data_IF_861228378445
#
_entry.id   IF_861228378445
#
_cell.length_a   1.000
_cell.length_b   1.000
_cell.length_c   1.000
_cell.angle_alpha   90.00
_cell.angle_beta   90.00
_cell.angle_gamma   90.00
#
_symmetry.space_group_name_H-M   'P 1'
#
loop_
_entity.id
_entity.type
_entity.pdbx_description
1 polymer ?
#
# COMPACT_ATOMS: atom_id res chain seq x y z
N UNK A 1 -10.58 -2.88 -21.01
CA UNK A 1 -12.21 -2.10 -21.74
C UNK A 1 -12.75 -3.28 -21.70
N UNK A 2 -13.44 -4.15 -21.57
CA UNK A 2 -13.73 -5.69 -21.89
C UNK A 2 -15.16 -5.61 -21.44
N UNK A 3 -15.92 -5.16 -22.01
CA UNK A 3 -17.63 -5.57 -21.89
C UNK A 3 -17.84 -6.97 -22.16
N UNK A 4 -18.51 -7.80 -20.79
CA UNK A 4 -18.83 -8.99 -20.94
C UNK A 4 -20.37 -8.76 -20.77
N UNK A 5 -21.26 -8.57 -22.12
CA UNK A 5 -22.53 -9.24 -21.73
C UNK A 5 -22.41 -10.43 -21.69
N UNK A 6 -23.51 -10.57 -20.40
CA UNK A 6 -23.72 -12.33 -20.32
C UNK A 6 -24.98 -12.30 -21.52
N UNK A 7 -24.38 -13.45 -21.93
CA UNK A 7 -25.63 -14.05 -23.27
C UNK A 7 -27.20 -14.70 -22.73
N UNK A 8 -27.97 -13.85 -22.70
CA UNK A 8 -29.16 -14.78 -22.38
C UNK A 8 -29.52 -15.47 -23.43
N UNK A 9 -29.66 -16.86 -22.46
CA UNK A 9 -29.86 -18.37 -23.10
C UNK A 9 -31.58 -17.85 -23.38
N UNK A 10 -32.25 -17.83 -24.69
CA UNK A 10 -33.79 -17.62 -24.54
C UNK A 10 -34.25 -18.98 -24.58
N UNK A 11 -35.12 -19.30 -23.83
CA UNK A 11 -36.19 -20.94 -23.48
C UNK A 11 -37.73 -20.31 -23.91
N UNK A 12 -37.86 -20.96 -25.39
CA UNK A 12 -39.14 -21.04 -25.90
C UNK A 12 -39.48 -22.23 -25.11
N UNK A 13 -40.58 -21.62 -24.55
CA UNK A 13 -42.10 -22.37 -24.22
C UNK A 13 -42.80 -22.72 -25.36
N UNK A 14 -43.15 -23.14 -25.74
CA UNK A 14 -43.68 -24.02 -26.74
C UNK A 14 -44.66 -24.24 -26.44
N UNK A 15 -46.05 -24.27 -25.68
CA UNK A 15 -47.28 -25.08 -25.53
C UNK A 15 -47.77 -25.39 -26.45
N UNK A 16 -47.77 -27.49 -26.51
CA UNK A 16 -48.26 -28.00 -27.57
C UNK A 16 -50.01 -28.50 -27.06
N UNK A 17 -50.87 -27.60 -27.84
CA UNK A 17 -52.39 -27.95 -27.89
C UNK A 17 -52.16 -28.78 -28.97
N UNK A 18 -52.61 -30.16 -28.24
CA UNK A 18 -53.49 -31.24 -29.11
C UNK A 18 -54.65 -31.36 -29.12
N UNK A 19 -55.58 -30.59 -30.20
CA UNK A 19 -56.22 -31.48 -31.11
C UNK A 19 -57.81 -31.68 -30.26
N UNK A 20 -59.13 -30.83 -30.30
CA UNK A 20 -60.01 -30.99 -31.13
C UNK A 20 -60.96 -30.18 -30.95
N UNK A 21 -61.44 -30.26 -32.68
CA UNK A 21 -62.77 -29.62 -32.78
C UNK A 21 -63.14 -28.22 -32.77
N UNK A 22 -63.73 -27.58 -34.62
CA UNK A 22 -64.49 -26.49 -34.35
C UNK A 22 -63.96 -25.27 -33.95
N UNK A 23 -64.44 -24.41 -35.29
CA UNK A 23 -64.65 -22.91 -35.56
C UNK A 23 -63.41 -21.72 -35.25
N UNK A 24 -62.82 -21.15 -36.74
CA UNK A 24 -61.76 -20.33 -36.52
C UNK A 24 -62.59 -19.24 -35.74
N UNK A 25 -61.74 -19.17 -34.76
CA UNK A 25 -62.00 -17.65 -34.05
C UNK A 25 -60.39 -16.78 -33.69
N UNK A 26 -60.03 -15.72 -34.96
CA UNK A 26 -58.96 -14.90 -35.28
C UNK A 26 -58.99 -14.21 -33.28
N UNK A 27 -57.69 -14.64 -32.72
CA UNK A 27 -56.85 -13.86 -31.63
C UNK A 27 -55.81 -12.98 -31.86
N UNK A 28 -56.50 -11.59 -32.19
CA UNK A 28 -55.44 -10.92 -32.44
C UNK A 28 -54.67 -10.86 -31.14
N UNK A 29 -53.60 -11.55 -30.85
CA UNK A 29 -52.30 -11.41 -30.26
C UNK A 29 -51.50 -10.32 -30.02
N UNK A 30 -51.75 -9.46 -29.17
CA UNK A 30 -51.06 -7.90 -28.68
C UNK A 30 -49.87 -8.10 -28.36
N UNK A 31 -49.09 -7.94 -28.78
CA UNK A 31 -47.35 -8.07 -28.06
C UNK A 31 -47.36 -7.15 -27.33
N UNK A 32 -47.34 -6.78 -26.18
CA UNK A 32 -47.08 -6.11 -24.98
C UNK A 32 -45.72 -6.29 -25.22
N UNK A 33 -45.11 -5.17 -25.80
CA UNK A 33 -43.20 -4.96 -25.67
C UNK A 33 -43.42 -4.17 -24.39
N UNK A 34 -42.57 -5.12 -23.24
CA UNK A 34 -42.69 -4.48 -21.99
C UNK A 34 -40.76 -4.30 -21.98
N UNK A 35 -40.94 -2.47 -22.53
CA UNK A 35 -39.69 -1.58 -22.06
C UNK A 35 -39.43 -1.91 -20.54
N UNK A 36 -39.16 -2.81 -19.86
CA UNK A 36 -38.80 -2.53 -18.88
C UNK A 36 -36.96 -1.86 -18.82
N UNK A 37 -36.84 -0.34 -18.21
CA UNK A 37 -35.61 0.07 -18.11
C UNK A 37 -34.46 -1.25 -18.03
N UNK A 38 -33.58 -1.35 -19.20
CA UNK A 38 -32.49 -1.74 -18.97
C UNK A 38 -31.90 -0.80 -17.72
N UNK A 39 -31.26 -0.88 -16.67
CA UNK A 39 -30.84 -0.39 -15.81
C UNK A 39 -29.33 -0.96 -15.81
N UNK A 40 -28.23 -0.41 -16.55
CA UNK A 40 -26.94 -0.59 -16.13
C UNK A 40 -27.00 -0.09 -14.37
N UNK A 41 -27.18 -1.20 -13.43
CA UNK A 41 -26.61 -0.95 -12.54
C UNK A 41 -25.19 -0.66 -12.80
N UNK A 42 -24.56 0.35 -12.50
CA UNK A 42 -22.95 0.98 -12.36
C UNK A 42 -22.68 -0.23 -11.16
N UNK A 43 -22.58 -1.58 -11.09
CA UNK A 43 -21.86 -1.92 -10.17
C UNK A 43 -20.50 -1.35 -9.85
N UNK A 44 -20.08 -1.28 -8.91
CA UNK A 44 -18.60 -0.66 -8.24
C UNK A 44 -17.55 -1.60 -9.45
N UNK A 45 -17.05 -0.95 -10.45
CA UNK A 45 -15.61 -1.70 -11.18
C UNK A 45 -15.46 -1.67 -10.10
N UNK A 46 -14.82 -2.74 -9.26
CA UNK A 46 -13.97 -2.81 -8.19
C UNK A 46 -12.21 -2.85 -8.99
N UNK A 47 -12.13 -1.32 -9.12
CA UNK A 47 -11.27 -1.25 -9.90
C UNK A 47 -9.75 -1.16 -9.42
N UNK A 48 -9.56 -2.83 -10.09
CA UNK A 48 -7.94 -3.21 -9.11
C UNK A 48 -7.08 -2.29 -9.21
N UNK A 49 -6.15 -2.41 -8.44
CA UNK A 49 -5.00 -0.98 -8.26
C UNK A 49 -3.73 -2.10 -8.41
N UNK A 50 -2.53 -1.47 -9.10
CA UNK A 50 -1.06 -1.87 -9.51
C UNK A 50 -0.29 -0.80 -8.17
N UNK A 51 -0.99 0.61 -7.56
CA UNK A 51 -0.32 1.17 -6.38
C UNK A 51 -1.21 1.88 -6.14
N UNK A 52 -0.87 2.65 -4.56
CA UNK A 52 -1.87 3.53 -3.79
C UNK A 52 -2.23 4.72 -4.70
N UNK A 53 -1.50 5.07 -5.61
CA UNK A 53 -2.33 6.50 -6.76
C UNK A 53 -3.52 5.98 -7.58
N UNK A 54 -3.83 4.70 -7.73
CA UNK A 54 -4.81 4.16 -8.38
C UNK A 54 -6.16 4.15 -6.98
N UNK A 55 -5.85 4.21 -5.86
CA UNK A 55 -7.10 4.31 -4.78
C UNK A 55 -7.55 5.50 -4.31
N UNK A 56 -9.09 5.44 -4.14
CA UNK A 56 -9.12 6.49 -3.79
C UNK A 56 -8.33 7.09 -2.20
N UNK A 57 -8.39 8.19 -1.86
CA UNK A 57 -7.55 8.89 -0.82
C UNK A 57 -7.64 8.18 0.08
N UNK A 58 -8.30 7.28 0.84
CA UNK A 58 -8.06 7.01 1.90
C UNK A 58 -8.15 5.14 1.78
N UNK A 59 -7.64 4.88 0.91
CA UNK A 59 -7.21 3.37 0.45
C UNK A 59 -5.86 3.05 0.48
N UNK A 60 -5.24 1.93 0.22
CA UNK A 60 -4.17 1.71 0.11
C UNK A 60 -4.42 0.63 -1.38
N UNK A 61 -2.86 0.31 -1.99
CA UNK A 61 -3.27 -0.50 -2.74
C UNK A 61 -2.41 -2.31 -2.18
N UNK A 62 -3.53 -3.13 -1.78
CA UNK A 62 -3.05 -4.57 -1.73
C UNK A 62 -2.98 -5.11 -2.92
N UNK A 63 -0.77 -4.98 -3.29
CA UNK A 63 -0.51 -5.58 -4.01
C UNK A 63 -0.32 -7.11 -4.15
N UNK A 64 -0.59 -7.45 -3.35
CA UNK A 64 -0.97 -8.79 -3.34
C UNK A 64 -2.45 -9.52 -3.74
N UNK A 65 -3.44 -8.95 -3.83
CA UNK A 65 -5.43 -8.82 -4.13
C UNK A 65 -5.24 -7.88 -5.31
N UNK A 66 -4.61 -6.70 -5.95
CA UNK A 66 -5.24 -5.95 -6.45
C UNK A 66 -5.66 -5.34 -6.30
N UNK A 67 -6.14 -5.03 -4.95
CA UNK A 67 -7.57 -4.43 -4.87
C UNK A 67 -7.49 -3.19 -3.44
N UNK A 68 -7.97 -2.37 -3.42
CA UNK A 68 -8.00 -0.91 -2.90
C UNK A 68 -8.81 -1.47 -1.58
N UNK A 69 -7.80 -1.34 -0.17
CA UNK A 69 -8.29 -1.69 0.94
C UNK A 69 -8.03 -0.35 1.94
N UNK A 70 -8.68 -0.40 2.98
CA UNK A 70 -8.66 0.32 4.44
C UNK A 70 -7.05 -0.15 5.24
N UNK A 71 -6.24 1.09 5.38
CA UNK A 71 -5.27 0.27 6.43
C UNK A 71 -5.86 -0.56 7.36
N UNK A 72 -6.85 0.27 8.02
CA UNK A 72 -7.37 -0.45 9.35
C UNK A 72 -8.87 -0.32 9.15
N UNK A 73 -9.56 -1.49 9.69
CA UNK A 73 -10.85 -1.42 10.10
C UNK A 73 -11.30 -1.36 11.97
N UNK A 74 -10.69 -2.08 12.78
CA UNK A 74 -10.58 -2.16 13.81
C UNK A 74 -8.63 -1.68 14.63
N UNK A 75 -8.49 -1.51 15.96
CA UNK A 75 -7.25 -1.45 16.24
C UNK A 75 -6.56 -2.72 16.42
N UNK A 76 -6.75 -3.70 16.25
CA UNK A 76 -5.87 -4.88 15.94
C UNK A 76 -4.91 -5.15 14.88
N UNK A 77 -5.86 -4.60 13.80
CA UNK A 77 -4.92 -4.11 12.49
C UNK A 77 -3.53 -3.50 12.35
N UNK A 78 -3.63 -2.70 13.18
CA UNK A 78 -2.88 -1.03 13.55
C UNK A 78 -1.25 -1.68 14.19
N UNK A 79 -1.63 -3.14 14.97
CA UNK A 79 -0.72 -3.61 16.01
C UNK A 79 -0.29 -2.76 17.49
N UNK A 80 0.55 -3.02 17.90
CA UNK A 80 0.54 -2.38 19.64
C UNK A 80 1.55 -0.99 19.29
N UNK A 81 0.71 -0.06 19.84
CA UNK A 81 0.48 1.36 19.90
C UNK A 81 0.25 1.65 19.12
N UNK A 82 -0.84 1.27 18.51
CA UNK A 82 -1.75 2.36 17.40
C UNK A 82 -3.38 1.94 17.42
N UNK A 83 -3.92 3.22 17.34
CA UNK A 83 -5.49 3.15 17.44
C UNK A 83 -5.67 2.98 15.14
N UNK A 84 -7.02 2.21 15.32
CA UNK A 84 -7.50 2.60 13.53
C UNK A 84 -8.66 4.23 14.25
N UNK A 85 -7.90 5.36 13.51
CA UNK A 85 -8.56 6.54 14.07
C UNK A 85 -9.37 6.68 11.85
N UNK A 86 -10.24 6.89 12.23
CA UNK A 86 -11.16 7.08 10.49
C UNK A 86 -10.28 6.29 9.12
N UNK A 87 -10.39 5.13 9.66
CA UNK A 87 -9.54 3.76 8.58
C UNK A 87 -7.92 4.11 8.35
N UNK A 88 -7.14 4.83 9.12
CA UNK A 88 -5.68 5.02 9.26
C UNK A 88 -4.89 4.56 10.66
N UNK A 89 -4.29 3.91 10.72
CA UNK A 89 -3.19 3.83 11.99
C UNK A 89 -2.47 4.64 11.99
N UNK A 90 -3.08 5.52 13.14
CA UNK A 90 -2.62 6.40 13.89
C UNK A 90 -1.59 6.09 15.13
N UNK A 91 -0.54 6.84 15.79
CA UNK A 91 0.45 6.10 16.70
C UNK A 91 -0.78 7.12 17.77
N UNK A 92 -0.46 6.27 18.79
CA UNK A 92 -0.86 6.73 19.85
C UNK A 92 0.15 6.57 21.15
N UNK A 93 0.79 7.55 21.50
CA UNK A 93 1.71 7.46 22.41
C UNK A 93 1.19 7.86 24.02
N UNK A 94 0.98 6.13 24.43
CA UNK A 94 -0.10 5.82 25.37
C UNK A 94 1.36 5.99 27.05
N UNK A 95 2.72 6.30 26.24
CA UNK A 95 3.97 6.35 27.63
C UNK A 95 3.97 4.98 27.98
N UNK A 96 5.74 4.93 27.35
CA UNK A 96 6.22 3.71 27.94
C UNK A 96 7.60 3.74 28.72
N UNK A 97 8.21 3.47 29.75
CA UNK A 97 10.16 3.46 29.83
C UNK A 97 10.91 2.61 29.06
N UNK A 98 10.62 2.15 28.10
CA UNK A 98 11.69 1.60 27.16
C UNK A 98 12.94 2.46 27.19
N UNK A 99 13.60 2.36 27.30
CA UNK A 99 15.87 2.40 26.93
C UNK A 99 16.19 1.91 26.13
N UNK A 100 16.45 2.56 25.26
CA UNK A 100 17.47 1.63 23.91
C UNK A 100 18.45 1.10 24.77
N UNK A 101 18.57 0.09 23.96
CA UNK A 101 19.83 -0.40 23.92
C UNK A 101 21.13 -0.10 23.84
N UNK A 102 21.09 1.04 22.46
CA UNK A 102 21.94 2.00 22.14
C UNK A 102 21.07 3.72 22.21
N UNK A 103 22.34 4.29 23.02
CA UNK A 103 21.56 5.40 22.81
C UNK A 103 22.31 6.83 22.33
N UNK A 104 23.23 6.59 21.53
CA UNK A 104 24.03 7.43 20.83
C UNK A 104 23.03 6.61 19.41
N UNK A 105 23.06 5.44 18.64
CA UNK A 105 22.31 5.33 17.79
C UNK A 105 20.79 4.81 17.29
N UNK A 106 20.02 4.97 18.60
CA UNK A 106 18.77 4.54 18.19
C UNK A 106 18.11 5.46 19.54
N UNK A 107 16.33 6.05 19.01
CA UNK A 107 15.95 6.82 19.99
C UNK A 107 14.34 5.96 20.35
N UNK A 108 14.50 6.09 21.00
CA UNK A 108 12.84 5.41 21.88
C UNK A 108 11.56 6.37 21.68
N UNK A 109 10.65 5.38 20.19
CA UNK A 109 9.58 6.35 20.43
C UNK A 109 8.47 5.78 21.46
N UNK A 110 8.08 7.17 22.22
CA UNK A 110 7.29 7.05 23.18
C UNK A 110 7.45 6.21 24.21
N UNK A 111 9.03 5.40 24.63
CA UNK A 111 9.22 4.83 25.42
C UNK A 111 8.51 2.94 25.02
N UNK A 112 8.41 2.82 23.70
CA UNK A 112 7.41 1.99 23.46
C UNK A 112 8.32 1.03 22.51
N UNK A 113 9.47 0.97 21.55
CA UNK A 113 10.11 1.04 20.45
C UNK A 113 11.05 1.68 20.20
N UNK A 114 12.26 0.85 19.95
CA UNK A 114 13.62 1.78 19.51
C UNK A 114 13.79 2.01 17.96
N UNK A 115 14.18 2.89 17.22
CA UNK A 115 14.39 2.95 16.05
C UNK A 115 15.89 3.47 16.10
N UNK A 116 16.41 3.27 14.95
CA UNK A 116 17.96 3.76 14.53
C UNK A 116 17.54 5.01 13.91
N UNK A 117 18.46 5.83 14.51
CA UNK A 117 18.32 7.37 14.43
C UNK A 117 19.10 7.49 12.72
N UNK A 118 20.16 7.05 11.96
CA UNK A 118 20.57 6.99 10.80
C UNK A 118 20.24 5.03 10.42
N UNK A 119 19.63 5.70 8.59
CA UNK A 119 20.05 4.74 7.95
C UNK A 119 20.80 3.58 8.22
N UNK A 120 20.23 2.00 7.96
CA UNK A 120 21.24 0.99 7.72
C UNK A 120 22.38 1.29 7.08
N UNK A 121 23.45 0.42 7.72
CA UNK A 121 24.79 0.88 7.02
C UNK A 121 25.92 -0.64 7.42
N UNK A 122 26.57 -0.70 6.66
CA UNK A 122 27.47 -1.84 6.65
C UNK A 122 28.51 -1.75 7.85
N UNK A 123 28.72 -2.52 8.82
CA UNK A 123 30.30 -2.47 9.74
C UNK A 123 31.17 -1.65 9.05
N UNK A 124 31.73 -2.35 8.03
CA UNK A 124 32.69 -1.65 6.98
C UNK A 124 32.56 -0.41 6.22
N UNK A 125 31.27 -0.19 5.81
CA UNK A 125 31.32 1.19 5.34
C UNK A 125 32.01 2.73 6.39
N UNK A 126 32.42 3.33 5.11
CA UNK A 126 32.49 4.63 5.37
C UNK A 126 31.71 5.95 4.57
N UNK A 127 32.14 7.04 4.54
CA UNK A 127 31.73 7.87 3.81
C UNK A 127 31.94 8.06 2.53
N UNK A 128 32.85 6.92 1.85
CA UNK A 128 33.14 6.90 0.50
C UNK A 128 32.92 6.17 -0.34
N UNK A 129 32.44 4.93 0.80
CA UNK A 129 31.98 2.57 0.19
C UNK A 129 30.94 2.52 1.26
N UNK A 130 30.30 2.05 0.67
CA UNK A 130 29.10 1.38 1.10
C UNK A 130 29.55 0.12 1.72
N UNK A 131 30.96 -0.47 2.10
CA UNK A 131 31.55 -1.85 2.41
C UNK A 131 31.00 -3.11 1.84
N UNK A 132 31.16 -4.15 2.50
CA UNK A 132 31.11 -5.62 1.85
C UNK A 132 30.42 -6.64 3.50
N UNK A 133 30.44 -6.20 4.51
CA UNK A 133 30.45 -7.12 5.64
C UNK A 133 28.74 -6.69 5.49
N UNK A 134 28.18 -8.35 5.22
CA UNK A 134 26.27 -8.51 5.24
C UNK A 134 26.42 -9.13 6.84
N UNK A 135 27.07 -8.92 7.62
CA UNK A 135 27.03 -9.94 8.87
C UNK A 135 26.36 -8.94 10.13
N UNK A 136 25.80 -7.84 9.81
CA UNK A 136 24.80 -7.13 10.74
C UNK A 136 24.38 -5.50 10.34
N UNK A 137 23.55 -5.13 10.44
CA UNK A 137 23.26 -3.60 10.05
C UNK A 137 23.70 -2.90 11.58
N UNK A 138 24.45 -2.05 11.06
CA UNK A 138 24.65 -0.72 12.17
C UNK A 138 24.23 0.82 11.99
N UNK A 139 23.96 1.77 12.67
CA UNK A 139 23.69 2.94 12.57
C UNK A 139 24.42 3.72 12.66
N UNK A 140 25.14 4.99 11.78
CA UNK A 140 26.04 5.46 11.93
C UNK A 140 25.76 6.69 11.08
N UNK A 141 26.15 8.00 11.53
CA UNK A 141 26.31 9.00 11.04
C UNK A 141 27.86 9.16 9.72
N UNK A 142 27.55 9.86 8.79
CA UNK A 142 28.62 10.32 8.31
C UNK A 142 29.16 8.70 7.26
N UNK A 143 28.30 7.84 7.14
CA UNK A 143 29.14 6.59 6.38
C UNK A 143 27.59 6.71 5.17
N UNK A 144 28.17 5.79 4.31
CA UNK A 144 27.14 5.56 3.05
C UNK A 144 26.49 4.29 3.91
N UNK A 145 24.32 5.13 3.51
CA UNK A 145 23.89 3.88 3.69
C UNK A 145 23.72 2.31 2.94
N UNK A 146 23.47 1.52 3.00
CA UNK A 146 23.47 0.28 2.93
C UNK A 146 22.65 0.36 1.68
N UNK A 147 23.13 0.65 0.37
CA UNK A 147 22.56 0.87 -0.65
C UNK A 147 23.73 -0.40 -1.96
N UNK A 148 22.51 -1.08 -2.51
CA UNK A 148 23.32 -2.69 -3.20
C UNK A 148 23.39 -1.82 -4.80
N UNK A 149 23.51 -0.45 -5.02
CA UNK A 149 23.50 -0.26 -6.48
C UNK A 149 22.86 -0.73 -7.59
N UNK A 150 21.60 -1.34 -6.86
CA UNK A 150 20.47 -1.66 -7.93
C UNK A 150 19.32 -1.69 -7.14
N UNK A 151 17.92 -1.62 -6.98
CA UNK A 151 16.92 -1.50 -6.75
C UNK A 151 16.15 -2.73 -6.16
N UNK A 152 16.60 -3.85 -7.18
CA UNK A 152 16.18 -5.02 -7.35
C UNK A 152 16.97 -6.26 -6.40
N UNK A 153 18.44 -5.59 -6.30
CA UNK A 153 19.20 -6.72 -5.17
C UNK A 153 18.96 -6.46 -3.74
N UNK A 154 18.73 -5.12 -3.05
CA UNK A 154 18.10 -5.26 -1.40
C UNK A 154 16.82 -5.62 -1.48
N UNK A 155 17.14 -6.98 -1.12
CA UNK A 155 16.46 -7.92 -0.97
C UNK A 155 16.12 -8.54 0.73
N UNK A 156 14.57 -8.17 0.90
CA UNK A 156 14.12 -8.28 2.02
C UNK A 156 14.68 -9.43 3.32
N UNK A 157 14.63 -9.98 2.81
CA UNK A 157 15.54 -11.46 3.25
C UNK A 157 17.08 -10.95 4.01
N UNK A 158 17.64 -10.64 3.16
CA UNK A 158 19.21 -9.65 3.58
C UNK A 158 19.19 -8.49 4.35
N UNK A 159 18.20 -7.68 4.59
CA UNK A 159 17.69 -6.48 5.13
C UNK A 159 17.52 -7.19 6.26
N UNK A 160 16.43 -8.38 6.33
CA UNK A 160 15.73 -8.93 7.76
C UNK A 160 17.04 -9.65 8.86
N UNK A 161 17.79 -10.06 7.94
CA UNK A 161 18.89 -11.07 8.25
C UNK A 161 20.02 -10.31 8.96
N UNK A 162 20.45 -8.89 8.46
CA UNK A 162 20.91 -7.88 9.16
C UNK A 162 21.01 -6.79 10.52
N UNK A 163 19.41 -7.10 10.00
CA UNK A 163 18.97 -6.11 11.63
C UNK A 163 18.86 -7.49 12.53
N UNK A 164 18.65 -8.57 12.23
CA UNK A 164 19.01 -9.77 13.29
C UNK A 164 20.00 -9.87 13.61
N UNK A 165 20.73 -10.31 13.20
CA UNK A 165 22.54 -10.00 13.04
C UNK A 165 22.82 -8.67 14.46
N UNK A 166 22.29 -7.59 14.09
CA UNK A 166 22.11 -6.79 15.34
C UNK A 166 21.68 -6.90 16.46
N UNK A 167 20.87 -7.77 16.60
CA UNK A 167 19.84 -8.11 17.59
C UNK A 167 18.29 -6.98 17.57
N UNK A 168 17.96 -6.78 16.09
CA UNK A 168 17.14 -5.88 15.55
C UNK A 168 16.07 -6.60 14.89
N UNK A 169 15.00 -5.78 14.86
CA UNK A 169 14.19 -6.12 13.60
C UNK A 169 14.23 -5.13 12.61
N UNK A 170 13.33 -5.64 11.06
CA UNK A 170 13.06 -4.50 10.11
C UNK A 170 11.39 -3.76 11.11
N UNK A 171 11.67 -2.46 10.71
CA UNK A 171 10.49 -2.14 11.35
C UNK A 171 9.02 -2.53 10.50
N UNK A 172 7.52 -2.46 11.10
CA UNK A 172 6.53 -2.83 10.57
C UNK A 172 6.82 -1.26 9.96
N UNK A 173 5.32 -1.60 8.71
CA UNK A 173 4.88 -0.43 8.01
C UNK A 173 4.42 0.74 9.32
N UNK A 174 3.41 0.59 10.09
CA UNK A 174 3.10 1.53 11.21
C UNK A 174 4.56 2.42 11.54
N UNK A 175 5.18 1.61 12.11
CA UNK A 175 6.58 2.07 13.14
C UNK A 175 7.06 3.39 11.86
N UNK A 176 7.66 2.58 10.47
CA UNK A 176 7.52 3.59 9.71
C UNK A 176 7.13 4.68 9.53
N UNK A 177 6.21 4.49 9.26
CA UNK A 177 5.01 5.72 9.03
C UNK A 177 5.08 6.45 9.65
N UNK A 178 4.75 5.98 11.12
CA UNK A 178 4.68 7.14 12.22
C UNK A 178 6.14 8.02 12.78
N UNK A 179 7.14 6.96 12.67
CA UNK A 179 8.43 7.82 13.15
C UNK A 179 8.75 8.85 12.15
N UNK A 180 8.17 8.57 10.93
CA UNK A 180 8.72 9.28 9.14
C UNK A 180 7.92 10.62 9.26
N UNK A 181 6.48 10.61 9.70
CA UNK A 181 6.16 11.36 9.73
C UNK A 181 5.50 12.24 10.98
N UNK A 182 6.34 11.54 12.36
CA UNK A 182 6.34 12.32 13.46
C UNK A 182 4.96 12.74 14.27
N UNK A 183 5.37 13.51 15.46
CA UNK A 183 3.95 13.84 16.22
C UNK A 183 3.09 14.56 15.35
N UNK A 184 3.16 15.36 14.30
CA UNK A 184 2.66 16.26 13.97
C UNK A 184 2.06 16.02 12.47
N UNK A 185 2.37 14.85 12.16
CA UNK A 185 1.58 13.75 10.59
C UNK A 185 2.21 14.70 9.58
N UNK A 186 3.35 14.90 9.30
CA UNK A 186 3.84 15.95 8.20
C UNK A 186 4.00 14.94 7.03
N UNK A 187 4.21 16.00 6.40
CA UNK A 187 4.33 14.95 4.69
C UNK A 187 5.85 14.49 4.31
N UNK A 188 6.05 15.03 4.65
CA UNK A 188 7.74 14.78 4.94
C UNK A 188 8.44 14.81 6.23
N UNK A 189 9.60 14.36 6.81
CA UNK A 189 10.44 14.03 7.38
C UNK A 189 10.92 14.92 8.07
N UNK A 190 11.22 16.13 7.41
CA UNK A 190 11.58 17.51 7.53
C UNK A 190 10.41 18.73 7.53
N UNK A 191 9.34 18.01 7.67
CA UNK A 191 8.08 19.26 7.50
C UNK A 191 6.97 19.09 6.44
N UNK A 192 5.68 20.08 6.29
CA UNK A 192 4.38 19.64 5.50
C UNK A 192 4.69 20.05 4.26
N UNK A 193 5.88 20.85 3.99
CA UNK A 193 6.25 21.26 2.65
C UNK A 193 8.01 20.91 2.03
N UNK A 194 7.43 20.34 0.88
CA UNK A 194 8.35 19.81 0.06
C UNK A 194 9.49 20.63 0.14
N UNK A 195 10.68 20.10 0.39
CA UNK A 195 11.53 21.26 0.35
C UNK A 195 13.05 20.15 -0.98
N UNK A 196 13.41 20.46 -2.06
CA UNK A 196 14.13 19.72 -2.80
C UNK A 196 15.61 20.06 -2.68
N UNK A 197 15.79 20.50 -1.59
CA UNK A 197 17.32 20.90 -1.00
C UNK A 197 17.66 20.24 0.15
N UNK A 198 16.36 19.29 0.70
CA UNK A 198 16.50 18.61 1.53
C UNK A 198 16.40 16.93 1.61
N UNK A 199 15.35 17.32 0.42
CA UNK A 199 14.80 15.77 -0.26
C UNK A 199 16.29 14.87 -1.17
N UNK A 200 16.73 14.24 -0.69
CA UNK A 200 17.69 13.26 -1.25
C UNK A 200 16.73 12.45 -3.01
N UNK A 201 16.17 12.78 -3.51
CA UNK A 201 15.06 12.34 -4.48
C UNK A 201 16.11 12.70 -5.99
N UNK A 202 15.43 12.34 -7.07
CA UNK A 202 15.54 12.75 -8.40
C UNK A 202 15.76 14.44 -8.62
N UNK A 203 14.96 15.18 -8.12
CA UNK A 203 14.74 16.40 -8.33
C UNK A 203 16.01 17.13 -8.18
N UNK A 204 16.94 16.90 -6.68
CA UNK A 204 18.14 16.95 -6.40
C UNK A 204 19.62 16.46 -7.02
N UNK A 205 19.05 15.24 -7.86
CA UNK A 205 20.24 14.51 -8.88
C UNK A 205 20.07 14.59 -10.02
N UNK A 206 18.74 15.11 -10.43
CA UNK A 206 18.36 14.80 -11.95
C UNK A 206 18.67 13.79 -12.68
N UNK A 207 18.40 12.53 -12.28
CA UNK A 207 18.56 11.42 -13.19
C UNK A 207 17.37 11.19 -14.20
N UNK A 208 17.14 12.13 -14.97
CA UNK A 208 15.95 12.39 -15.38
C UNK A 208 16.17 12.19 -17.10
N UNK A 209 16.90 11.30 -17.66
CA UNK A 209 17.34 10.98 -18.80
C UNK A 209 16.38 9.64 -18.92
N UNK A 210 15.39 9.96 -20.18
CA UNK A 210 15.70 10.69 -20.87
C UNK A 210 14.26 12.05 -20.99
N UNK A 211 13.81 12.45 -20.37
CA UNK A 211 12.73 13.44 -19.94
C UNK A 211 13.60 14.41 -19.26
N UNK A 212 13.74 15.70 -20.22
CA UNK A 212 14.12 17.12 -19.97
C UNK A 212 13.32 17.21 -19.39
N UNK A 213 13.39 17.85 -17.97
CA UNK A 213 12.22 18.42 -17.37
C UNK A 213 12.84 18.99 -15.83
N UNK A 214 13.65 18.76 -15.04
CA UNK A 214 14.22 19.57 -13.96
C UNK A 214 14.67 20.88 -14.55
#
# INVERSE_FOLDING_TARGET
MTLRCSSLTIYLLVDSLQGKGASAVLLSAALALALLPLGCEASPVEHGCASDQDCPPDQQCNTGTGRCEYECEDAEDCGIGFACEEHRCVFECLGGDLQCPDPDGMVAICGTFCVDIYEASRPDATGENGGTDETMATSRVGVIPWFTGNPTLMNQTAAEAACQGAGKRLCTVQEWRAVCRGPDDQAYSYGAQYDPTICNSIDTYCHCSPYPGC
#
